data_IF_423717704418
#
_entry.id   IF_423717704418
#
_cell.length_a   1.000
_cell.length_b   1.000
_cell.length_c   1.000
_cell.angle_alpha   90.00
_cell.angle_beta   90.00
_cell.angle_gamma   90.00
#
_symmetry.space_group_name_H-M   'P 1'
#
loop_
_entity.id
_entity.type
_entity.pdbx_description
1 polymer ?
#
# COMPACT_ATOMS: atom_id res chain seq x y z
N UNK A 1 18.97 -1.75 -4.25
CA UNK A 1 18.17 -0.39 -4.09
C UNK A 1 16.65 -0.41 -3.86
N UNK A 2 16.19 -0.40 -4.78
CA UNK A 2 14.64 -0.41 -5.00
C UNK A 2 13.97 -1.37 -4.14
N UNK A 3 14.37 -2.60 -3.90
CA UNK A 3 13.59 -3.76 -3.17
C UNK A 3 13.43 -3.34 -1.52
N UNK A 4 14.96 -2.71 -1.26
CA UNK A 4 15.26 -2.63 -0.05
C UNK A 4 14.69 -1.64 1.00
N UNK A 5 14.42 -0.17 -0.20
CA UNK A 5 12.91 0.81 0.44
C UNK A 5 12.13 0.29 0.84
N UNK A 6 11.23 -0.64 -0.25
CA UNK A 6 10.00 -1.05 0.31
C UNK A 6 9.80 -2.02 1.56
N UNK A 7 10.89 -2.51 1.80
CA UNK A 7 11.21 -3.37 3.28
C UNK A 7 11.65 -2.29 4.01
N UNK A 8 12.10 -1.19 4.30
CA UNK A 8 12.04 -0.66 5.43
C UNK A 8 11.02 -0.16 5.20
N UNK A 9 9.83 0.24 4.74
CA UNK A 9 8.23 0.66 4.47
C UNK A 9 7.86 0.04 5.48
N UNK A 10 7.88 -1.16 4.74
CA UNK A 10 7.11 -1.96 5.41
C UNK A 10 7.43 -2.81 7.49
N UNK A 11 8.55 -2.41 7.14
CA UNK A 11 9.50 -2.27 8.76
C UNK A 11 8.54 -1.75 9.44
N UNK A 12 8.82 0.00 8.91
CA UNK A 12 8.03 1.25 9.89
C UNK A 12 6.67 1.09 9.81
N UNK A 13 5.56 0.10 9.11
CA UNK A 13 4.37 -0.67 9.39
C UNK A 13 4.08 -1.34 10.44
N UNK A 14 5.30 -2.17 10.41
CA UNK A 14 5.15 -3.63 11.80
C UNK A 14 5.74 -2.24 13.06
N UNK A 15 5.81 -1.44 12.69
CA UNK A 15 6.47 -0.83 14.08
C UNK A 15 5.76 0.44 14.20
N UNK A 16 4.43 0.00 13.65
CA UNK A 16 3.30 1.38 13.75
C UNK A 16 3.80 2.34 13.24
N UNK A 17 4.41 3.00 12.26
CA UNK A 17 4.84 4.02 12.35
C UNK A 17 4.62 4.89 10.96
N UNK A 18 3.24 4.19 10.94
CA UNK A 18 2.27 4.73 9.39
C UNK A 18 2.46 5.74 8.54
N UNK A 19 2.26 6.80 9.63
CA UNK A 19 2.93 8.60 9.02
C UNK A 19 4.08 8.91 8.42
N UNK A 20 4.88 7.99 8.82
CA UNK A 20 6.66 8.32 8.87
C UNK A 20 6.40 7.34 7.53
N UNK A 21 5.82 5.79 7.52
CA UNK A 21 5.89 5.06 6.01
C UNK A 21 5.35 5.39 4.56
N UNK A 22 4.35 6.53 4.80
CA UNK A 22 3.56 7.28 4.16
C UNK A 22 4.76 8.52 3.60
N UNK A 23 4.73 9.23 4.50
CA UNK A 23 5.78 10.56 3.93
C UNK A 23 7.16 9.63 3.20
N UNK A 24 7.90 8.45 4.01
CA UNK A 24 8.69 7.55 2.68
C UNK A 24 8.26 7.08 1.50
N UNK A 25 6.90 6.34 1.65
CA UNK A 25 6.23 6.22 0.61
C UNK A 25 6.02 6.95 -0.63
N UNK A 26 5.80 8.47 0.07
CA UNK A 26 4.99 9.42 -1.08
C UNK A 26 6.37 9.74 -1.97
N UNK A 27 8.01 9.62 -1.04
CA UNK A 27 9.04 10.09 -1.61
C UNK A 27 9.76 8.64 -2.85
N UNK A 28 9.03 7.76 -2.76
CA UNK A 28 9.62 6.33 -3.58
C UNK A 28 9.24 6.69 -5.41
N UNK A 29 10.20 6.94 -5.84
CA UNK A 29 9.37 6.67 -7.24
C UNK A 29 10.36 5.08 -7.87
N UNK A 30 9.45 4.29 -8.63
CA UNK A 30 9.72 3.27 -9.55
C UNK A 30 9.43 3.46 -10.78
N UNK A 31 9.91 3.20 -11.47
CA UNK A 31 9.46 2.72 -12.81
C UNK A 31 9.26 1.35 -13.66
N UNK A 32 8.88 0.30 -12.52
CA UNK A 32 8.78 -0.90 -12.59
C UNK A 32 7.04 -1.12 -11.84
N UNK A 33 5.86 -1.53 -12.76
CA UNK A 33 4.90 -1.40 -12.05
C UNK A 33 4.37 -2.77 -10.97
N UNK A 34 5.22 -3.46 -10.73
CA UNK A 34 5.18 -4.28 -10.01
C UNK A 34 5.56 -3.76 -8.59
N UNK A 35 7.11 -2.87 -8.23
CA UNK A 35 7.29 -2.17 -6.94
C UNK A 35 6.21 -0.97 -6.86
N UNK A 36 5.43 -0.74 -8.34
CA UNK A 36 4.37 0.92 -7.64
C UNK A 36 2.57 -0.15 -7.49
N UNK A 37 2.46 -1.22 -7.83
CA UNK A 37 1.87 -1.82 -6.60
C UNK A 37 2.03 -2.17 -5.20
N UNK A 38 2.85 -2.86 -5.24
CA UNK A 38 3.46 -2.84 -4.03
C UNK A 38 3.39 -1.38 -3.08
N UNK A 39 4.11 -0.32 -3.45
CA UNK A 39 4.19 0.87 -2.79
C UNK A 39 2.23 1.15 -2.86
N UNK A 40 1.95 1.38 -3.56
CA UNK A 40 0.40 1.45 -3.45
C UNK A 40 -0.12 0.67 -2.43
N UNK A 41 -0.01 -0.72 -2.23
CA UNK A 41 -0.93 -1.59 -1.54
C UNK A 41 -0.24 -1.23 0.09
N UNK A 42 1.15 -0.76 0.28
CA UNK A 42 1.38 -0.83 1.51
C UNK A 42 0.86 0.98 2.11
N UNK A 43 0.91 1.76 0.93
CA UNK A 43 0.37 3.41 1.16
C UNK A 43 -1.35 2.86 1.76
N UNK A 44 -1.73 2.37 0.71
CA UNK A 44 -3.44 1.82 1.56
C UNK A 44 -3.81 0.99 2.53
N UNK A 45 -2.74 0.35 3.12
CA UNK A 45 -2.50 -0.38 4.68
C UNK A 45 -1.98 0.99 5.57
N UNK A 46 -1.14 1.39 5.41
CA UNK A 46 -0.64 2.88 6.05
C UNK A 46 -2.07 3.92 6.37
N UNK A 47 -2.97 4.32 5.22
CA UNK A 47 -3.72 5.20 5.56
C UNK A 47 -5.13 4.38 6.25
N UNK A 48 -5.08 3.28 5.82
CA UNK A 48 -6.08 2.56 6.76
C UNK A 48 -6.05 2.66 8.35
N UNK A 49 -4.94 2.30 8.33
CA UNK A 49 -4.60 2.29 10.06
C UNK A 49 -4.31 3.55 10.90
N UNK A 50 -4.45 4.55 9.82
CA UNK A 50 -3.84 6.42 9.92
C UNK A 50 -5.15 6.93 9.71
N UNK A 51 -6.61 6.00 9.69
CA UNK A 51 -7.95 6.48 9.59
C UNK A 51 -8.84 7.87 8.25
N UNK A 52 -7.30 7.22 7.28
CA UNK A 52 -7.77 8.00 6.52
C UNK A 52 -8.55 6.97 5.29
N UNK A 53 -9.58 6.90 5.15
CA UNK A 53 -10.20 5.73 4.46
C UNK A 53 -10.47 6.18 3.17
N UNK A 54 -10.58 7.25 2.59
CA UNK A 54 -10.41 8.02 1.61
C UNK A 54 -9.37 7.58 0.42
N UNK A 55 -8.03 7.96 1.51
CA UNK A 55 -7.17 7.72 0.52
C UNK A 55 -6.47 6.02 0.53
N UNK A 56 -6.97 5.56 1.29
CA UNK A 56 -6.91 3.89 1.65
C UNK A 56 -7.68 3.55 0.22
N UNK A 57 -9.03 3.34 0.09
CA UNK A 57 -9.79 3.18 -0.88
C UNK A 57 -8.85 3.58 -2.71
N UNK A 58 -8.14 4.76 -2.65
CA UNK A 58 -7.92 4.97 -3.66
C UNK A 58 -6.97 4.66 -3.85
N UNK A 59 -5.66 4.38 -3.32
CA UNK A 59 -4.66 2.64 -2.95
C UNK A 59 -5.33 1.25 -3.64
N UNK A 60 -6.18 1.22 -2.53
CA UNK A 60 -6.76 -0.13 -2.97
C UNK A 60 -7.05 -0.63 -4.19
N UNK A 61 -7.89 0.50 -4.55
CA UNK A 61 -8.45 0.80 -6.22
C UNK A 61 -7.50 0.46 -6.86
N UNK A 62 -6.48 1.17 -6.77
CA UNK A 62 -5.37 1.21 -8.16
C UNK A 62 -4.60 -0.56 -8.05
N UNK A 63 -4.62 -1.08 -6.83
CA UNK A 63 -4.19 -2.44 -6.53
C UNK A 63 -4.93 -3.15 -7.25
N UNK A 64 -5.78 -3.28 -7.06
CA UNK A 64 -6.73 -4.25 -7.40
C UNK A 64 -6.81 -4.30 -9.02
N UNK A 65 -6.65 -2.88 -10.01
CA UNK A 65 -6.68 -3.09 -11.17
C UNK A 65 -5.79 -3.23 -11.79
N UNK A 66 -4.18 -3.14 -10.99
CA UNK A 66 -3.21 -3.19 -11.69
C UNK A 66 -2.40 -4.73 -11.28
N UNK A 67 -2.82 -5.08 -10.09
CA UNK A 67 -1.80 -6.08 -9.22
C UNK A 67 -1.82 -7.59 -10.00
N UNK A 68 -1.81 -7.50 -11.03
CA UNK A 68 -2.31 -9.02 -12.10
C UNK A 68 -1.77 -10.14 -11.44
N UNK A 69 -0.59 -10.04 -10.90
CA UNK A 69 0.02 -11.14 -10.38
C UNK A 69 0.76 -11.46 -9.12
N UNK A 70 0.05 -10.86 -8.28
CA UNK A 70 0.55 -10.57 -6.67
C UNK A 70 -0.43 -10.61 -5.66
N UNK A 71 -0.32 -11.15 -4.22
CA UNK A 71 -1.01 -11.32 -3.24
C UNK A 71 -1.74 -10.04 -2.78
N UNK A 72 -0.92 -8.99 -3.05
CA UNK A 72 -1.51 -7.80 -2.69
C UNK A 72 -2.69 -7.42 -3.24
N UNK A 73 -3.22 -8.05 -4.94
CA UNK A 73 -4.57 -7.85 -5.20
C UNK A 73 -5.20 -8.25 -4.47
N UNK A 74 -5.33 -10.16 -4.19
CA UNK A 74 -6.20 -10.67 -3.05
C UNK A 74 -6.63 -9.86 -1.79
N UNK A 75 -5.15 -9.45 -1.47
CA UNK A 75 -5.57 -8.52 0.03
C UNK A 75 -6.56 -6.96 -0.38
N UNK A 76 -6.20 -6.60 -1.64
CA UNK A 76 -6.98 -5.04 -1.46
C UNK A 76 -8.05 -5.40 -2.19
N UNK A 77 -8.43 -6.27 -2.70
CA UNK A 77 -10.09 -7.00 -2.78
C UNK A 77 -10.82 -7.10 -1.79
N UNK A 78 -10.30 -7.86 -0.98
CA UNK A 78 -10.42 -8.31 0.01
C UNK A 78 -11.22 -6.84 1.36
N UNK A 79 -10.48 -6.16 1.57
CA UNK A 79 -10.23 -4.80 1.95
C UNK A 79 -11.40 -3.95 1.44
N UNK A 80 -11.43 -4.14 0.08
CA UNK A 80 -12.63 -3.65 -0.61
C UNK A 80 -13.64 -3.85 -0.18
N UNK A 81 -14.38 -5.34 -0.34
CA UNK A 81 -15.10 -6.00 0.14
C UNK A 81 -15.59 -5.76 1.68
N UNK A 82 -14.58 -6.21 2.51
CA UNK A 82 -15.09 -5.44 3.50
C UNK A 82 -16.32 -4.12 4.16
N UNK A 83 -16.74 -3.86 2.51
CA UNK A 83 -17.85 -2.25 2.96
C UNK A 83 -18.70 -3.14 3.17
N UNK A 84 -19.07 -3.76 3.73
CA UNK A 84 -20.46 -4.66 3.78
C UNK A 84 -20.49 -5.22 5.29
N UNK A 85 -21.36 -4.34 6.23
CA UNK A 85 -21.42 -4.69 7.56
C UNK A 85 -21.23 -3.41 8.35
#
# INVERSE_FOLDING_TARGET
>A
LKKQKLFFAEQMFLEQKYEQALVFLKTYKTRYAYYEVMRQYLMGKCYDKAGNRNMAEACMRYVAAYGNTLPCREGAQEWLSCKVS
#
